data_IF_716318573191
#
_entry.id   IF_716318573191
#
_cell.length_a   1.000
_cell.length_b   1.000
_cell.length_c   1.000
_cell.angle_alpha   90.00
_cell.angle_beta   90.00
_cell.angle_gamma   90.00
#
_symmetry.space_group_name_H-M   'P 1'
#
loop_
_entity.id
_entity.type
_entity.pdbx_description
1 polymer ?
#
# COMPACT_ATOMS: atom_id res chain seq x y z
N UNK A 1 -14.06 -4.87 22.94
CA UNK A 1 -14.23 -5.48 21.53
C UNK A 1 -12.82 -5.95 21.06
N UNK A 2 -12.90 -7.18 20.47
CA UNK A 2 -11.78 -7.73 19.92
C UNK A 2 -11.25 -6.87 18.46
N UNK A 3 -9.98 -6.26 18.44
CA UNK A 3 -9.18 -5.55 17.48
C UNK A 3 -9.42 -6.66 16.04
N UNK A 4 -9.56 -5.47 15.06
CA UNK A 4 -9.39 -6.41 13.32
C UNK A 4 -7.99 -6.83 13.68
N UNK A 5 -7.71 -8.46 13.22
CA UNK A 5 -6.34 -8.71 13.22
C UNK A 5 -6.35 -9.59 11.49
N UNK A 6 -5.28 -9.06 10.68
CA UNK A 6 -5.22 -9.24 9.67
C UNK A 6 -4.74 -11.00 9.81
N UNK A 7 -3.82 -10.92 11.08
CA UNK A 7 -3.28 -12.77 11.16
C UNK A 7 -4.76 -14.03 11.59
N UNK A 8 -5.87 -13.28 11.58
CA UNK A 8 -6.83 -14.38 11.22
C UNK A 8 -7.23 -14.32 9.73
N UNK A 9 -7.34 -13.79 8.81
CA UNK A 9 -7.58 -13.85 7.59
C UNK A 9 -6.56 -15.37 6.90
N UNK A 10 -7.42 -16.77 6.65
CA UNK A 10 -7.20 -17.74 6.26
C UNK A 10 -6.48 -17.79 4.47
N UNK A 11 -6.99 -16.70 3.98
CA UNK A 11 -6.79 -16.39 2.60
C UNK A 11 -6.92 -15.21 2.73
N UNK A 12 -5.56 -14.50 2.83
CA UNK A 12 -5.59 -12.99 2.96
C UNK A 12 -5.09 -12.75 0.92
N UNK A 13 -4.92 -13.09 0.11
CA UNK A 13 -4.61 -12.88 -1.26
C UNK A 13 -5.90 -12.72 -2.07
N UNK A 14 -7.03 -13.90 -1.48
CA UNK A 14 -8.37 -13.85 -1.63
C UNK A 14 -9.59 -12.73 -1.38
N UNK A 15 -8.89 -12.73 -0.34
CA UNK A 15 -10.03 -11.43 0.73
C UNK A 15 -9.70 -10.41 0.44
N UNK A 16 -8.45 -9.69 -0.38
CA UNK A 16 -8.18 -8.40 -0.97
C UNK A 16 -8.72 -8.25 -2.14
N UNK A 17 -8.88 -9.27 -3.23
CA UNK A 17 -9.73 -9.40 -4.23
C UNK A 17 -10.93 -9.13 -4.11
N UNK A 18 -11.57 -9.22 -3.39
CA UNK A 18 -12.91 -8.93 -2.55
C UNK A 18 -13.48 -8.04 -2.05
N UNK A 19 -12.05 -7.53 -1.22
CA UNK A 19 -12.75 -6.08 -0.48
C UNK A 19 -11.84 -4.98 -1.63
N UNK A 20 -11.12 -5.04 -2.16
CA UNK A 20 -10.87 -3.69 -3.31
C UNK A 20 -11.30 -3.67 -4.48
N UNK A 21 -12.32 -3.20 -5.12
CA UNK A 21 -12.80 -3.19 -6.44
C UNK A 21 -11.46 -3.10 -7.43
N UNK A 22 -11.41 -4.03 -8.39
CA UNK A 22 -10.71 -3.83 -9.45
C UNK A 22 -8.90 -3.87 -8.81
N UNK A 23 -8.59 -4.56 -7.87
CA UNK A 23 -7.45 -5.10 -7.33
C UNK A 23 -6.65 -5.61 -8.19
N UNK A 24 -6.99 -6.40 -9.13
CA UNK A 24 -6.22 -7.16 -10.17
C UNK A 24 -5.98 -6.16 -11.01
N UNK A 25 -6.51 -4.73 -11.64
CA UNK A 25 -6.21 -3.95 -12.32
C UNK A 25 -4.62 -3.14 -12.06
N UNK A 26 -5.28 -2.86 -10.81
CA UNK A 26 -4.30 -2.24 -10.04
C UNK A 26 -3.72 -2.46 -10.03
N UNK A 27 -2.74 -3.67 -9.74
CA UNK A 27 -1.61 -5.07 -10.02
C UNK A 27 -0.96 -4.97 -11.00
N UNK A 28 -2.07 -4.95 -12.23
CA UNK A 28 -1.56 -5.24 -13.38
C UNK A 28 -0.71 -3.85 -13.98
N UNK A 29 -1.70 -2.68 -13.95
CA UNK A 29 -1.17 -1.42 -13.87
C UNK A 29 0.57 -0.73 -12.86
N UNK A 30 0.37 -1.28 -11.62
CA UNK A 30 1.78 -1.10 -11.18
C UNK A 30 2.78 -2.26 -11.72
N UNK A 31 2.69 -3.49 -12.14
CA UNK A 31 3.98 -4.32 -12.49
C UNK A 31 3.80 -3.91 -13.84
N UNK A 32 3.37 -3.39 -15.03
CA UNK A 32 3.40 -2.57 -16.14
C UNK A 32 4.20 -1.57 -16.32
N UNK A 33 3.71 -0.33 -15.13
CA UNK A 33 4.45 1.20 -14.39
C UNK A 33 5.56 0.89 -13.93
N UNK A 34 6.27 -0.75 -13.17
CA UNK A 34 7.00 -0.83 -12.93
C UNK A 34 8.34 -1.09 -13.62
N UNK A 35 8.49 -1.55 -14.59
CA UNK A 35 9.01 -2.05 -15.96
C UNK A 35 10.04 -0.55 -16.13
N UNK A 36 9.58 0.78 -16.02
CA UNK A 36 10.28 1.61 -16.84
C UNK A 36 10.70 1.77 -15.60
N UNK A 37 10.92 1.68 -14.54
CA UNK A 37 12.04 2.02 -13.41
C UNK A 37 13.12 1.10 -12.65
N UNK A 38 12.89 0.09 -13.50
CA UNK A 38 14.03 -1.09 -12.64
C UNK A 38 15.08 -0.73 -13.58
N UNK A 39 15.94 -0.49 -12.73
CA UNK A 39 17.58 -0.14 -13.22
C UNK A 39 18.31 -1.05 -12.58
N UNK A 40 19.59 -1.58 -13.33
CA UNK A 40 20.75 -2.75 -13.20
C UNK A 40 21.32 -2.50 -11.77
N UNK A 41 21.53 -3.66 -10.68
CA UNK A 41 22.61 -3.09 -9.89
C UNK A 41 21.38 -2.08 -8.65
N UNK A 42 20.38 -2.15 -8.43
CA UNK A 42 19.35 -1.65 -7.90
C UNK A 42 18.59 -2.70 -6.56
N UNK A 43 17.90 -1.67 -5.70
CA UNK A 43 16.48 -2.57 -4.84
C UNK A 43 14.96 -2.29 -4.91
N UNK A 44 14.15 -3.08 -4.41
CA UNK A 44 13.01 -2.98 -4.53
C UNK A 44 12.95 -3.28 -3.74
N UNK A 45 11.96 -2.13 -2.94
CA UNK A 45 11.26 -2.69 -1.53
C UNK A 45 9.43 -2.57 -1.89
N UNK A 46 9.11 -3.44 -1.01
CA UNK A 46 7.65 -3.64 -0.79
C UNK A 46 7.34 -3.02 0.74
N UNK A 47 6.82 -2.21 0.84
CA UNK A 47 6.89 -1.61 2.58
C UNK A 47 5.18 -1.98 3.04
N UNK A 48 5.10 -3.15 3.94
CA UNK A 48 3.97 -3.89 4.04
C UNK A 48 3.37 -4.76 2.94
N UNK A 49 4.68 -5.99 2.31
CA UNK A 49 4.75 -6.99 1.60
C UNK A 49 3.58 -8.13 2.05
N UNK A 50 2.85 -8.50 3.13
CA UNK A 50 2.29 -9.17 3.04
C UNK A 50 2.83 -10.51 2.93
N UNK A 51 1.93 -11.56 2.05
CA UNK A 51 2.19 -12.50 1.37
C UNK A 51 4.10 -12.74 0.25
N UNK A 52 4.18 -11.45 0.15
CA UNK A 52 5.12 -11.18 -0.42
C UNK A 52 4.69 -11.28 -2.42
N UNK A 53 3.37 -11.60 -2.10
CA UNK A 53 3.31 -11.91 -3.57
C UNK A 53 3.27 -10.70 -4.49
N UNK A 54 3.38 -9.68 -4.61
CA UNK A 54 3.61 -8.99 -5.45
C UNK A 54 5.43 -8.38 -5.86
N UNK A 55 5.78 -8.81 -5.13
CA UNK A 55 7.57 -8.99 -5.40
C UNK A 55 7.98 -9.93 -6.23
N UNK A 56 7.26 -11.06 -5.62
CA UNK A 56 7.32 -12.62 -6.82
C UNK A 56 6.65 -12.42 -8.24
N UNK A 57 5.93 -11.31 -8.13
CA UNK A 57 5.43 -11.17 -9.75
C UNK A 57 6.37 -10.05 -10.52
N UNK A 58 7.06 -9.47 -9.99
CA UNK A 58 7.89 -9.00 -10.67
C UNK A 58 9.13 -9.50 -10.65
N UNK A 59 9.59 -9.56 -12.39
CA UNK A 59 10.21 -10.51 -12.95
C UNK A 59 11.53 -9.55 -13.39
N UNK A 60 12.27 -9.57 -12.66
CA UNK A 60 13.92 -9.03 -12.37
C UNK A 60 15.23 -9.57 -11.49
N UNK A 61 16.27 -9.48 -11.57
CA UNK A 61 17.02 -10.25 -11.15
C UNK A 61 17.66 -8.97 -10.01
N UNK A 62 17.26 -7.93 -9.58
CA UNK A 62 17.31 -7.23 -8.97
C UNK A 62 17.14 -7.79 -7.26
N UNK A 63 17.65 -7.54 -6.61
CA UNK A 63 17.55 -7.71 -4.80
C UNK A 63 15.83 -6.78 -4.50
N UNK A 64 15.21 -8.16 -4.07
CA UNK A 64 13.75 -7.35 -3.62
C UNK A 64 13.89 -7.74 -1.81
N UNK A 65 13.30 -6.59 -1.58
CA UNK A 65 13.16 -6.45 0.23
C UNK A 65 11.64 -6.43 0.58
N UNK A 66 11.06 -7.43 0.91
CA UNK A 66 9.80 -7.07 1.87
C UNK A 66 9.67 -6.82 3.20
N UNK A 67 8.86 -5.98 3.72
CA UNK A 67 8.87 -5.55 5.16
C UNK A 67 7.22 -5.97 5.50
N UNK A 68 7.08 -6.18 6.45
CA UNK A 68 5.57 -6.44 7.22
C UNK A 68 6.26 -7.27 9.03
N UNK A 69 5.07 -6.58 9.65
CA UNK A 69 5.34 -7.32 11.09
C UNK A 69 4.24 -8.01 11.13
N UNK A 70 3.22 -8.52 9.98
CA UNK A 70 2.15 -10.11 10.33
C UNK A 70 2.58 -10.81 10.27
N UNK A 71 1.83 -11.72 10.97
CA UNK A 71 2.36 -13.51 11.22
C UNK A 71 2.95 -14.08 9.31
N UNK A 72 1.68 -13.22 8.46
CA UNK A 72 1.38 -13.77 7.17
C UNK A 72 2.73 -13.83 6.46
N UNK A 73 4.20 -13.18 6.73
CA UNK A 73 5.27 -12.73 6.10
C UNK A 73 5.57 -13.92 6.31
N UNK A 74 6.46 -14.33 5.23
CA UNK A 74 7.35 -15.59 4.62
C UNK A 74 8.36 -15.82 5.75
N UNK A 75 8.48 -17.10 6.09
CA UNK A 75 9.17 -17.02 7.25
C UNK A 75 10.81 -17.35 6.63
N UNK A 76 11.18 -17.35 4.99
CA UNK A 76 12.11 -17.63 4.18
C UNK A 76 12.31 -17.31 3.22
N UNK A 77 13.62 -16.60 3.44
CA UNK A 77 13.71 -15.98 1.88
C UNK A 77 13.93 -17.09 0.55
N UNK A 78 13.36 -15.64 -0.72
CA UNK A 78 13.17 -17.21 -1.54
C UNK A 78 13.87 -16.42 -2.56
N UNK A 79 14.78 -16.97 -3.26
CA UNK A 79 15.70 -16.58 -4.63
C UNK A 79 16.58 -14.91 -4.28
N UNK A 80 16.03 -14.01 -5.06
CA UNK A 80 16.29 -13.31 -5.18
C UNK A 80 15.50 -11.56 -3.95
N UNK A 81 14.51 -12.65 -3.22
CA UNK A 81 13.50 -11.69 -2.27
C UNK A 81 14.19 -11.99 -0.60
N UNK A 82 14.36 -11.11 -0.12
CA UNK A 82 14.23 -11.08 1.32
C UNK A 82 13.11 -10.69 2.01
N UNK A 83 12.43 -11.35 2.99
CA UNK A 83 11.64 -10.95 3.74
C UNK A 83 12.17 -10.41 5.34
N UNK A 84 11.60 -9.17 6.01
CA UNK A 84 12.16 -8.67 7.06
C UNK A 84 10.83 -8.21 7.75
N UNK A 85 10.38 -8.64 9.10
CA UNK A 85 9.44 -8.91 10.11
C UNK A 85 10.19 -7.03 10.94
N UNK A 86 9.47 -5.87 10.31
CA UNK A 86 9.46 -4.88 11.05
C UNK A 86 8.44 -4.23 10.93
N UNK A 87 8.45 -3.44 12.28
CA UNK A 87 7.14 -2.17 12.79
C UNK A 87 7.63 -0.83 11.86
N UNK A 88 7.05 0.00 10.94
CA UNK A 88 6.99 0.51 9.92
C UNK A 88 6.84 1.86 10.25
N UNK A 89 6.10 1.83 12.01
CA UNK A 89 6.17 3.43 12.83
C UNK A 89 7.61 3.71 13.04
N UNK A 90 8.15 2.64 12.94
CA UNK A 90 9.50 2.84 13.51
C UNK A 90 10.89 2.87 12.59
N UNK A 91 12.15 2.83 13.05
CA UNK A 91 13.07 2.57 11.77
C UNK A 91 12.80 1.90 10.80
N UNK A 92 13.07 2.24 9.67
CA UNK A 92 13.45 1.19 8.51
C UNK A 92 14.30 1.64 7.23
N UNK A 93 14.98 0.29 6.96
CA UNK A 93 16.02 1.12 6.07
C UNK A 93 15.71 0.97 4.41
N UNK A 94 16.01 2.07 3.91
CA UNK A 94 15.92 1.96 2.13
C UNK A 94 16.75 2.34 1.63
N UNK A 95 17.60 2.10 0.63
CA UNK A 95 18.58 2.21 0.08
C UNK A 95 18.74 2.22 -1.29
N UNK A 96 19.78 2.76 -2.09
CA UNK A 96 19.78 2.32 -3.71
C UNK A 96 18.57 1.48 -4.11
N UNK A 97 17.62 2.37 -3.79
CA UNK A 97 16.32 2.25 -4.13
C UNK A 97 15.64 2.71 -5.77
N UNK A 98 15.66 1.41 -6.83
CA UNK A 98 15.01 2.01 -8.04
C UNK A 98 13.20 1.97 -7.79
N UNK A 99 12.71 1.23 -6.96
CA UNK A 99 11.20 1.13 -6.72
C UNK A 99 11.09 0.92 -5.62
N UNK A 100 10.25 1.63 -4.98
CA UNK A 100 9.39 1.22 -3.78
C UNK A 100 7.57 1.50 -3.56
N UNK A 101 7.28 0.10 -2.64
CA UNK A 101 5.73 -0.04 -2.67
C UNK A 101 5.22 0.50 -1.61
N UNK A 102 3.91 0.66 -1.34
CA UNK A 102 3.08 0.93 -0.14
C UNK A 102 1.92 0.86 -0.55
N UNK A 103 1.15 -1.10 -0.60
CA UNK A 103 0.35 -0.94 -0.97
C UNK A 103 -0.92 -0.90 0.17
N UNK A 104 -1.64 -0.25 0.52
CA UNK A 104 -2.84 -0.17 1.51
C UNK A 104 -2.19 -0.22 2.44
N UNK A 105 -0.96 0.31 2.90
CA UNK A 105 -0.22 0.27 4.07
C UNK A 105 -0.57 1.40 4.63
N UNK A 106 0.46 2.65 4.86
CA UNK A 106 0.31 3.73 5.27
C UNK A 106 -0.33 4.25 5.81
N UNK A 107 -2.12 3.69 5.88
CA UNK A 107 -3.05 3.93 6.02
C UNK A 107 -3.09 3.24 7.83
N UNK A 108 -2.60 2.63 8.12
CA UNK A 108 -2.41 1.60 9.33
C UNK A 108 -1.22 2.32 9.74
N UNK A 109 -1.06 3.07 9.63
CA UNK A 109 0.66 3.58 10.17
C UNK A 109 0.17 4.83 11.38
N UNK A 110 0.80 5.18 12.27
CA UNK A 110 0.72 6.36 13.28
C UNK A 110 0.43 7.53 12.07
N UNK A 111 -0.44 8.94 12.22
CA UNK A 111 -0.57 10.04 11.53
C UNK A 111 1.11 10.50 11.89
N UNK A 112 1.78 10.64 12.82
CA UNK A 112 3.15 11.68 13.42
C UNK A 112 4.33 10.43 12.62
N UNK A 113 3.71 9.10 12.07
CA UNK A 113 5.10 8.62 11.97
C UNK A 113 5.01 8.63 10.05
N UNK A 114 4.13 9.08 9.60
CA UNK A 114 4.07 9.32 7.79
C UNK A 114 4.76 9.99 7.22
N UNK A 115 4.97 11.22 7.96
CA UNK A 115 6.04 12.20 6.73
C UNK A 115 7.61 11.46 7.37
N UNK A 116 7.82 10.83 8.25
CA UNK A 116 9.17 10.33 8.43
C UNK A 116 9.35 9.11 7.46
N UNK A 117 8.27 8.09 7.62
CA UNK A 117 7.99 7.05 6.65
C UNK A 117 8.06 7.48 4.98
N UNK A 118 7.48 8.71 4.83
CA UNK A 118 7.74 8.80 3.13
C UNK A 118 9.00 9.74 2.99
N UNK A 119 10.06 10.35 3.93
CA UNK A 119 11.14 11.03 3.96
C UNK A 119 12.33 9.86 4.19
N UNK A 120 11.51 9.00 4.67
CA UNK A 120 12.96 8.07 4.70
C UNK A 120 12.89 7.23 3.33
N UNK A 121 11.79 7.06 2.80
CA UNK A 121 11.70 6.24 1.30
C UNK A 121 12.38 7.34 0.23
N UNK A 122 12.03 8.57 0.29
CA UNK A 122 12.73 9.75 -0.77
C UNK A 122 14.05 9.46 -0.63
N UNK A 123 14.14 9.61 0.67
CA UNK A 123 15.92 9.69 0.75
C UNK A 123 16.70 8.25 -0.16
N UNK A 124 16.28 7.10 0.34
CA UNK A 124 16.54 5.68 0.21
C UNK A 124 16.19 5.44 -1.56
N UNK A 125 15.81 6.05 -2.46
CA UNK A 125 15.40 6.28 -3.58
C UNK A 125 16.84 6.96 -4.67
N UNK A 126 16.68 6.36 -5.46
CA UNK A 126 18.00 6.67 -6.41
C UNK A 126 16.88 7.53 -7.15
N UNK A 127 18.19 8.83 -7.89
CA UNK A 127 17.25 9.73 -8.74
C UNK A 127 16.76 9.09 -10.38
N UNK A 128 15.57 9.93 -10.36
CA UNK A 128 14.70 8.83 -11.32
C UNK A 128 13.95 7.76 -11.09
N UNK A 129 14.03 6.88 -9.25
CA UNK A 129 13.47 5.88 -8.80
C UNK A 129 11.91 6.44 -8.59
N UNK A 130 11.04 5.31 -8.49
CA UNK A 130 9.56 5.63 -7.83
C UNK A 130 9.22 5.21 -6.48
N UNK A 131 8.09 6.20 -6.02
CA UNK A 131 7.39 5.54 -5.07
C UNK A 131 5.79 5.03 -5.73
N UNK A 132 5.74 4.07 -5.43
CA UNK A 132 4.00 3.54 -5.50
C UNK A 132 3.43 3.76 -4.63
N UNK A 133 2.39 4.61 -4.24
CA UNK A 133 1.50 4.83 -2.42
C UNK A 133 -0.14 4.13 -3.30
N UNK A 134 -0.55 3.19 -2.90
CA UNK A 134 -1.75 2.62 -2.66
C UNK A 134 -2.94 3.20 -1.09
N UNK A 135 -3.35 3.80 -1.12
CA UNK A 135 -4.41 4.33 0.21
C UNK A 135 -5.99 4.21 -0.04
N UNK A 136 -6.31 3.93 0.73
CA UNK A 136 -8.11 4.34 1.14
C UNK A 136 -7.97 5.69 1.21
N UNK A 137 -8.93 6.63 0.87
CA UNK A 137 -9.09 7.81 1.15
C UNK A 137 -10.28 8.38 1.55
N UNK A 138 -10.24 9.81 2.55
CA UNK A 138 -11.88 10.41 2.96
C UNK A 138 -11.86 11.32 1.68
N UNK A 139 -12.89 11.74 1.44
CA UNK A 139 -13.29 12.87 0.62
C UNK A 139 -13.27 13.60 1.46
N UNK A 140 -13.20 15.29 0.70
CA UNK A 140 -13.16 16.89 1.62
C UNK A 140 -14.54 16.82 1.60
N UNK A 141 -15.30 16.20 0.69
CA UNK A 141 -16.90 16.70 0.70
C UNK A 141 -17.82 16.04 1.36
N UNK A 142 -18.93 15.70 2.12
CA UNK A 142 -19.51 14.56 2.96
C UNK A 142 -20.30 13.99 1.96
N UNK A 143 -21.31 14.84 1.10
CA UNK A 143 -21.93 14.23 -0.08
C UNK A 143 -21.13 13.19 -0.87
N UNK A 144 -20.03 13.50 -1.13
CA UNK A 144 -19.29 12.90 -2.00
C UNK A 144 -18.45 11.53 -1.36
N UNK A 145 -18.12 11.65 0.19
CA UNK A 145 -18.25 10.79 1.23
C UNK A 145 -18.77 9.53 1.04
N UNK A 146 -20.45 10.02 1.30
CA UNK A 146 -21.39 9.04 1.75
C UNK A 146 -21.76 8.34 0.48
N UNK A 147 -22.11 8.99 -1.12
CA UNK A 147 -22.11 8.59 -2.50
C UNK A 147 -21.24 7.34 -2.77
N UNK A 148 -20.10 7.71 -2.63
CA UNK A 148 -19.02 6.53 -2.89
C UNK A 148 -18.42 5.47 -1.55
N UNK A 149 -19.19 5.76 -0.68
CA UNK A 149 -18.74 4.43 0.31
C UNK A 149 -20.03 3.64 0.26
N UNK A 150 -21.37 4.53 0.31
CA UNK A 150 -22.17 3.36 0.05
C UNK A 150 -22.16 2.95 -1.36
N UNK A 151 -21.63 3.07 -2.54
CA UNK A 151 -21.62 2.26 -3.95
C UNK A 151 -20.76 1.67 -3.95
N UNK A 152 -19.16 1.77 -2.66
CA UNK A 152 -18.56 0.71 -2.44
C UNK A 152 -18.82 -0.66 -1.52
N UNK A 153 -19.92 -0.21 -0.94
CA UNK A 153 -20.93 -1.36 0.17
C UNK A 153 -21.66 -2.09 -0.81
N UNK A 154 -22.40 -1.89 -1.82
CA UNK A 154 -22.98 -2.73 -2.71
C UNK A 154 -22.07 -3.24 -3.77
N UNK A 155 -21.30 -2.98 -4.05
CA UNK A 155 -19.75 -3.68 -4.46
C UNK A 155 -19.90 -4.77 -3.92
N UNK A 156 -19.62 -4.56 -2.37
CA UNK A 156 -19.01 -5.49 -1.73
C UNK A 156 -19.81 -6.29 -1.10
N UNK A 157 -21.64 -6.02 -1.40
CA UNK A 157 -22.35 -7.18 -0.71
C UNK A 157 -22.43 -8.30 -2.44
N UNK A 158 -21.86 -7.97 -2.82
CA UNK A 158 -21.63 -9.38 -4.15
C UNK A 158 -20.53 -10.56 -3.55
N UNK A 159 -20.28 -9.97 -2.39
CA UNK A 159 -19.36 -11.09 -1.65
C UNK A 159 -19.11 -11.27 -0.17
N UNK A 160 -19.98 -10.83 0.72
CA UNK A 160 -19.60 -10.20 1.84
C UNK A 160 -21.17 -9.91 2.33
N UNK A 161 -22.07 -10.51 3.11
CA UNK A 161 -23.44 -10.13 3.94
C UNK A 161 -22.82 -8.72 4.28
N UNK A 162 -24.11 -7.63 4.38
CA UNK A 162 -24.10 -6.21 5.01
C UNK A 162 -23.67 -6.17 6.61
N UNK A 163 -23.71 -7.48 7.35
CA UNK A 163 -23.33 -7.38 8.63
C UNK A 163 -22.46 -7.50 8.63
N UNK A 164 -21.68 -8.40 7.88
CA UNK A 164 -20.03 -8.62 7.47
C UNK A 164 -19.59 -7.36 7.52
N UNK A 165 -19.55 -6.81 6.33
CA UNK A 165 -19.28 -5.49 5.82
C UNK A 165 -19.39 -4.54 6.84
N UNK A 166 -20.35 -4.28 7.55
CA UNK A 166 -20.66 -3.46 9.04
C UNK A 166 -19.81 -3.21 10.40
N UNK A 167 -19.76 -4.65 10.42
CA UNK A 167 -18.55 -5.48 10.97
C UNK A 167 -17.62 -4.93 10.91
N UNK A 168 -16.75 -5.55 9.94
CA UNK A 168 -15.67 -4.82 9.26
C UNK A 168 -15.05 -3.33 9.57
N UNK A 169 -15.95 -2.92 8.69
CA UNK A 169 -15.91 -1.53 8.79
C UNK A 169 -15.45 -0.59 9.95
N UNK A 170 -16.26 -0.92 10.88
CA UNK A 170 -16.24 -0.70 12.33
C UNK A 170 -15.26 -1.30 13.24
N UNK A 171 -14.52 -2.36 12.94
CA UNK A 171 -13.32 -3.14 13.13
C UNK A 171 -12.10 -2.47 13.03
N UNK A 172 -12.30 -2.06 11.52
CA UNK A 172 -10.86 -1.23 11.03
C UNK A 172 -10.75 0.60 11.40
N UNK A 173 -12.36 0.64 11.95
CA UNK A 173 -11.89 2.40 12.05
C UNK A 173 -11.14 2.18 13.78
N UNK A 174 -10.45 1.55 13.83
CA UNK A 174 -9.95 1.53 15.69
C UNK A 174 -8.09 1.69 14.84
N UNK A 175 -8.10 0.89 13.76
CA UNK A 175 -6.44 0.82 13.36
C UNK A 175 -6.14 1.69 11.87
N UNK A 176 -6.91 1.51 11.30
CA UNK A 176 -6.91 2.15 9.77
C UNK A 176 -7.52 3.71 10.19
N UNK A 177 -6.45 4.69 9.70
CA UNK A 177 -6.69 6.25 9.57
C UNK A 177 -6.53 6.56 8.16
N UNK A 178 -7.67 6.50 7.49
CA UNK A 178 -7.15 6.98 6.20
C UNK A 178 -6.54 8.91 5.99
N UNK A 179 -6.05 9.18 5.06
CA UNK A 179 -5.91 11.12 4.60
C UNK A 179 -6.60 11.10 3.62
N UNK A 180 -7.44 12.68 3.50
CA UNK A 180 -7.67 12.70 2.42
C UNK A 180 -6.05 12.83 1.14
N UNK A 181 -7.10 13.15 -0.29
CA UNK A 181 -6.06 13.39 -1.13
C UNK A 181 -4.91 14.17 -1.00
N UNK A 182 -5.38 15.30 -0.61
CA UNK A 182 -4.32 16.42 -0.32
C UNK A 182 -3.44 16.27 0.84
N UNK A 183 -3.43 15.45 2.28
CA UNK A 183 -2.97 15.23 2.97
C UNK A 183 -2.19 14.30 2.47
N UNK A 184 -2.48 13.33 1.75
CA UNK A 184 -1.13 12.35 0.77
C UNK A 184 -0.36 13.55 -0.19
N UNK A 185 -1.11 13.82 -0.57
CA UNK A 185 0.44 14.74 -1.70
C UNK A 185 1.02 15.35 -0.79
N UNK A 186 0.38 16.36 0.50
CA UNK A 186 1.13 17.19 0.85
C UNK A 186 2.19 15.86 1.73
N UNK A 187 1.91 15.54 2.52
CA UNK A 187 3.07 14.50 2.84
C UNK A 187 4.44 14.28 1.86
N UNK A 188 3.73 13.91 0.72
CA UNK A 188 4.76 13.55 -0.57
C UNK A 188 5.68 14.57 -0.63
N UNK A 189 4.98 15.54 -0.84
CA UNK A 189 5.68 17.10 -1.22
C UNK A 189 6.56 17.27 -0.21
N UNK A 190 6.34 17.28 0.98
CA UNK A 190 7.21 17.91 1.68
C UNK A 190 8.49 16.73 2.40
N UNK A 191 8.14 15.46 1.73
CA UNK A 191 9.12 14.21 2.18
C UNK A 191 10.25 15.05 0.30
N UNK A 192 10.17 15.64 -0.22
CA UNK A 192 10.96 16.24 -1.69
C UNK A 192 10.53 15.71 -3.00
N UNK A 193 9.41 15.13 -2.93
CA UNK A 193 8.87 14.19 -4.12
C UNK A 193 8.10 16.00 -5.26
N UNK A 194 8.47 16.05 -5.95
CA UNK A 194 7.79 17.23 -7.32
C UNK A 194 7.22 16.69 -7.92
N UNK A 195 7.37 15.16 -8.55
CA UNK A 195 6.38 14.53 -10.05
C UNK A 195 5.58 13.93 -9.33
N UNK A 196 4.86 13.69 -8.77
CA UNK A 196 3.78 13.45 -8.22
C UNK A 196 2.40 13.43 -9.00
N UNK A 197 1.65 11.89 -9.37
CA UNK A 197 0.22 11.76 -10.37
C UNK A 197 -0.24 10.37 -9.68
N UNK A 198 -1.45 10.95 -10.05
CA UNK A 198 -2.50 9.77 -9.59
C UNK A 198 -2.55 8.73 -11.24
N UNK A 199 -2.73 7.53 -10.65
CA UNK A 199 -2.21 6.72 -12.25
C UNK A 199 -3.62 5.79 -12.21
N UNK A 200 -4.44 5.23 -10.84
CA UNK A 200 -5.55 4.24 -10.31
C UNK A 200 -6.68 5.19 -9.34
N UNK A 201 -7.74 5.21 -9.73
CA UNK A 201 -8.78 5.17 -8.87
C UNK A 201 -9.99 4.19 -8.92
N UNK A 202 -10.29 3.71 -7.97
CA UNK A 202 -11.56 2.84 -7.70
C UNK A 202 -12.87 3.14 -6.08
N UNK A 203 -13.38 4.15 -6.22
CA UNK A 203 -14.76 4.49 -5.39
C UNK A 203 -13.15 5.34 -4.35
N UNK A 204 -13.15 5.09 -3.24
CA UNK A 204 -12.12 5.57 -2.15
C UNK A 204 -11.12 5.35 -2.29
N UNK A 205 -10.52 4.71 -3.07
CA UNK A 205 -9.15 3.95 -2.82
C UNK A 205 -8.51 4.34 -4.39
N UNK A 206 -7.10 4.49 -3.72
CA UNK A 206 -6.31 5.48 -4.81
C UNK A 206 -5.13 4.39 -5.06
N UNK A 207 -4.16 5.13 -6.77
CA UNK A 207 -3.30 5.11 -6.71
C UNK A 207 -2.11 5.94 -7.24
N UNK A 208 -1.41 6.23 -6.41
CA UNK A 208 0.04 7.47 -6.81
C UNK A 208 1.25 6.70 -7.02
N UNK A 209 1.59 7.53 -8.01
CA UNK A 209 3.57 7.22 -8.11
C UNK A 209 3.96 8.66 -8.26
N UNK A 210 4.93 8.63 -7.74
CA UNK A 210 5.74 10.23 -7.12
C UNK A 210 7.36 9.89 -7.47
N UNK A 211 8.23 10.71 -8.08
CA UNK A 211 9.25 10.35 -8.94
C UNK A 211 10.09 11.41 -8.07
N UNK A 212 11.49 10.88 -7.47
CA UNK A 212 12.84 11.43 -7.16
C UNK A 212 13.81 12.42 -7.91
#
# INVERSE_FOLDING_TARGET
>A
MKKFDFNTIENFDNHILKSIPNYDVLINSILSISEYFITKDTIIYDLGCSTGKLLKEINCLNLKIGYDNANILPKYDEDNINFKNADLNKEFEVKNACLVYSIFTMQFLNRMSRQNYCTTIYNGLNKGGAFILCEKIYQENGLLQEVLSFSYYDYKCNHFSEEEIIKKERDLRYIMKPNTMNQNLDILKNSGFQKITQFWQSYNFIGLIAIK
#
